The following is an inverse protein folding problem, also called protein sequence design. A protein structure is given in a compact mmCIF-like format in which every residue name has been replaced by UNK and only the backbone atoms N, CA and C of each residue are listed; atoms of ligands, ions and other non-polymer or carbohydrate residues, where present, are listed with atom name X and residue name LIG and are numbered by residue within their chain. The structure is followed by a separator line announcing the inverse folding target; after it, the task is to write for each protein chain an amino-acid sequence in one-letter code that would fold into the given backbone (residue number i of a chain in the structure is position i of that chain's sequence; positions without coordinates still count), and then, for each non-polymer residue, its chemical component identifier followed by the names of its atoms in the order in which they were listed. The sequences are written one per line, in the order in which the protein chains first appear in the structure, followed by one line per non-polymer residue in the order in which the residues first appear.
data_IF_579015404342
#
_entry.id   IF_579015404342
#
_cell.length_a   1.000
_cell.length_b   1.000
_cell.length_c   1.000
_cell.angle_alpha   90.00
_cell.angle_beta   90.00
_cell.angle_gamma   90.00
#
_symmetry.space_group_name_H-M   'P 1'
#
loop_
_entity.id
_entity.type
_entity.pdbx_description
1 polymer ?
#
# COMPACT_ATOMS: atom_id res chain seq x y z
N UNK A 1 -4.93 -1.93 -20.73
CA UNK A 1 -4.00 -3.07 -21.35
C UNK A 1 -4.99 -4.36 -20.59
N UNK A 2 -6.03 -4.56 -22.01
CA UNK A 2 -7.05 -5.87 -21.22
C UNK A 2 -6.60 -6.87 -21.94
N UNK A 3 -6.08 -7.24 -22.84
CA UNK A 3 -5.50 -8.44 -23.47
C UNK A 3 -3.91 -8.84 -23.74
N UNK A 4 -3.62 -9.66 -24.11
CA UNK A 4 -1.63 -10.12 -23.85
C UNK A 4 -1.38 -9.09 -25.35
N UNK A 5 -2.51 -9.13 -26.22
CA UNK A 5 -2.30 -8.72 -28.21
C UNK A 5 -1.66 -7.58 -27.21
N UNK A 6 -2.05 -6.54 -26.21
CA UNK A 6 -2.22 -4.85 -26.47
C UNK A 6 -1.33 -4.77 -25.64
N UNK A 7 -0.72 -5.83 -24.33
CA UNK A 7 0.59 -5.69 -23.71
C UNK A 7 1.53 -5.93 -24.92
N UNK A 8 1.85 -7.01 -25.67
CA UNK A 8 3.17 -7.54 -26.02
C UNK A 8 3.78 -6.23 -26.76
N UNK A 9 3.24 -5.25 -27.87
CA UNK A 9 4.49 -4.44 -28.20
C UNK A 9 4.80 -3.62 -27.22
N UNK A 10 4.50 -3.06 -25.56
CA UNK A 10 4.97 -2.77 -24.37
C UNK A 10 6.01 -3.40 -23.50
N UNK A 11 6.31 -4.56 -24.33
CA UNK A 11 6.93 -5.91 -23.31
C UNK A 11 8.09 -6.48 -23.89
N UNK A 12 8.14 -5.90 -25.68
CA UNK A 12 9.11 -6.15 -26.53
C UNK A 12 10.12 -6.10 -25.77
N UNK A 13 11.94 -6.63 -26.24
CA UNK A 13 12.99 -6.62 -26.15
C UNK A 13 12.77 -5.90 -24.81
N UNK A 14 12.39 -5.90 -23.78
CA UNK A 14 12.24 -5.37 -21.89
C UNK A 14 13.23 -6.81 -21.71
N UNK A 15 14.23 -6.04 -20.56
CA UNK A 15 14.69 -7.49 -20.09
C UNK A 15 14.43 -7.51 -18.46
N UNK A 16 13.76 -5.99 -17.74
CA UNK A 16 12.67 -6.49 -17.02
C UNK A 16 11.59 -5.41 -17.11
N UNK A 17 10.48 -5.90 -16.60
CA UNK A 17 9.30 -4.54 -16.85
C UNK A 17 9.05 -4.64 -15.12
N UNK A 18 8.51 -3.36 -14.87
CA UNK A 18 7.80 -3.04 -13.96
C UNK A 18 6.11 -2.72 -13.61
N UNK A 19 5.00 -3.50 -13.31
CA UNK A 19 4.01 -3.76 -13.49
C UNK A 19 3.45 -3.34 -12.35
N UNK A 20 2.33 -2.67 -12.43
CA UNK A 20 1.25 -2.12 -11.75
C UNK A 20 -0.13 -2.04 -12.22
N UNK A 21 -1.09 -2.37 -11.57
CA UNK A 21 -2.48 -2.20 -11.94
C UNK A 21 -3.76 -1.59 -11.06
N UNK A 22 -4.85 -0.90 -11.13
CA UNK A 22 -5.36 0.06 -10.32
C UNK A 22 -6.75 -0.32 -10.30
N UNK A 23 -6.76 -1.20 -9.06
CA UNK A 23 -8.47 -1.92 -8.73
C UNK A 23 -9.22 -0.23 -8.63
N UNK A 24 -8.90 1.06 -8.57
CA UNK A 24 -9.83 1.78 -8.35
C UNK A 24 -10.23 2.76 -9.54
N UNK A 25 -9.71 1.98 -10.79
CA UNK A 25 -10.43 2.54 -11.95
C UNK A 25 -11.46 2.03 -12.30
N UNK A 26 -11.80 0.77 -12.05
CA UNK A 26 -12.82 -0.18 -12.51
C UNK A 26 -13.82 -0.52 -11.43
N UNK A 27 -13.10 -0.51 -10.27
CA UNK A 27 -13.69 -1.36 -8.70
C UNK A 27 -13.93 -2.89 -9.41
N UNK A 28 -13.20 -3.93 -9.88
CA UNK A 28 -13.59 -4.67 -9.91
C UNK A 28 -12.03 -5.69 -10.23
N UNK A 29 -12.26 -6.54 -9.40
CA UNK A 29 -11.16 -7.32 -9.36
C UNK A 29 -11.02 -8.64 -10.52
N UNK A 30 -11.79 -8.98 -10.73
CA UNK A 30 -11.77 -9.66 -12.35
C UNK A 30 -11.00 -8.99 -13.33
N UNK A 31 -11.07 -7.78 -13.56
CA UNK A 31 -11.01 -6.71 -14.53
C UNK A 31 -9.33 -6.67 -14.23
N UNK A 32 -8.93 -6.20 -13.22
CA UNK A 32 -7.57 -6.08 -12.98
C UNK A 32 -7.00 -7.33 -12.73
N UNK A 33 -7.49 -8.64 -12.46
CA UNK A 33 -7.14 -9.62 -12.75
C UNK A 33 -6.43 -10.19 -13.98
N UNK A 34 -7.80 -9.69 -14.45
CA UNK A 34 -7.41 -10.01 -16.06
C UNK A 34 -6.08 -9.23 -16.58
N UNK A 35 -5.99 -7.75 -16.69
CA UNK A 35 -4.98 -7.21 -16.82
C UNK A 35 -3.86 -7.77 -16.29
N UNK A 36 -3.56 -8.29 -14.72
CA UNK A 36 -2.02 -8.42 -14.76
C UNK A 36 -1.74 -9.73 -15.22
N UNK A 37 -2.95 -10.52 -16.11
CA UNK A 37 -2.43 -12.36 -16.56
C UNK A 37 -2.14 -11.57 -17.92
N UNK A 38 -2.92 -10.84 -18.14
CA UNK A 38 -2.44 -9.94 -19.87
C UNK A 38 -0.80 -10.00 -20.00
N UNK A 39 -0.37 -9.05 -18.68
CA UNK A 39 0.89 -8.61 -19.19
C UNK A 39 1.41 -9.44 -18.58
N UNK A 40 1.51 -10.25 -18.26
CA UNK A 40 2.70 -11.58 -17.25
C UNK A 40 2.06 -12.73 -18.68
N UNK A 41 1.38 -12.81 -19.34
CA UNK A 41 1.40 -13.49 -20.20
C UNK A 41 1.92 -13.06 -21.82
N UNK A 42 1.65 -11.69 -21.63
CA UNK A 42 2.83 -10.90 -22.94
C UNK A 42 4.32 -11.00 -22.49
N UNK A 43 4.49 -10.97 -21.31
CA UNK A 43 5.93 -10.69 -21.04
C UNK A 43 6.60 -12.27 -21.26
N UNK A 44 6.01 -12.70 -21.14
CA UNK A 44 6.54 -14.52 -20.75
C UNK A 44 6.35 -15.06 -22.13
N UNK A 45 5.72 -14.29 -23.16
CA UNK A 45 5.86 -14.69 -24.97
C UNK A 45 6.66 -13.81 -25.32
N UNK A 46 7.32 -12.89 -24.62
CA UNK A 46 8.24 -11.79 -25.22
C UNK A 46 9.29 -12.31 -24.86
N UNK A 47 9.56 -13.52 -23.98
CA UNK A 47 10.86 -13.70 -23.30
C UNK A 47 11.61 -12.72 -22.07
N UNK A 48 11.06 -11.89 -21.30
CA UNK A 48 11.16 -11.19 -20.60
C UNK A 48 12.02 -11.56 -19.40
N UNK A 49 12.70 -10.94 -19.08
CA UNK A 49 13.95 -12.07 -17.90
C UNK A 49 13.54 -11.52 -16.36
N UNK A 50 12.96 -10.27 -16.01
CA UNK A 50 12.43 -10.40 -14.92
C UNK A 50 10.81 -9.09 -14.71
N UNK A 51 10.24 -10.11 -13.97
CA UNK A 51 9.00 -9.08 -13.58
C UNK A 51 8.90 -8.37 -12.55
N UNK A 52 8.81 -7.35 -12.02
CA UNK A 52 8.74 -6.70 -10.76
C UNK A 52 7.28 -6.25 -10.56
N UNK A 53 6.24 -6.66 -9.75
CA UNK A 53 5.34 -6.60 -9.49
C UNK A 53 4.93 -5.58 -8.56
N UNK A 54 3.65 -4.96 -8.52
CA UNK A 54 3.55 -3.85 -7.36
C UNK A 54 2.21 -4.69 -6.49
N UNK A 55 2.88 -5.20 -5.45
CA UNK A 55 1.77 -6.63 -5.04
C UNK A 55 0.94 -6.29 -3.94
N UNK A 56 0.10 -7.13 -2.87
CA UNK A 56 -0.72 -6.43 -2.14
C UNK A 56 -0.66 -7.97 -1.23
N UNK A 57 -0.61 -8.23 0.11
CA UNK A 57 -1.02 -8.75 1.15
C UNK A 57 -2.01 -9.80 0.09
N UNK A 58 -2.48 -11.12 0.55
CA UNK A 58 -3.55 -11.41 0.38
C UNK A 58 -4.52 -11.45 2.25
N UNK A 59 -5.43 -10.41 2.00
CA UNK A 59 -5.82 -9.96 3.23
C UNK A 59 -6.84 -11.47 3.58
N UNK A 60 -7.54 -11.59 2.85
CA UNK A 60 -8.81 -12.49 3.44
C UNK A 60 -8.18 -13.97 3.67
N UNK A 61 -7.00 -14.04 2.88
CA UNK A 61 -6.16 -15.41 3.92
C UNK A 61 -5.38 -14.93 4.90
N UNK A 62 -4.64 -13.93 4.89
CA UNK A 62 -3.93 -13.85 6.50
C UNK A 62 -5.28 -13.58 7.67
N UNK A 63 -5.97 -12.82 7.36
CA UNK A 63 -7.06 -12.58 8.78
C UNK A 63 -8.07 -13.99 9.00
N UNK A 64 -8.04 -14.98 8.10
CA UNK A 64 -8.70 -16.34 7.80
C UNK A 64 -10.40 -15.81 7.74
N UNK A 65 -10.37 -15.18 6.59
CA UNK A 65 -11.48 -14.76 6.16
C UNK A 65 -12.31 -13.39 6.74
N UNK A 66 -11.75 -12.83 7.85
CA UNK A 66 -12.66 -11.86 8.77
C UNK A 66 -12.83 -10.68 8.22
N UNK A 67 -11.50 -10.86 7.65
CA UNK A 67 -11.47 -9.38 6.36
C UNK A 67 -11.86 -9.50 4.73
N UNK A 68 -12.66 -10.02 4.59
CA UNK A 68 -12.99 -10.43 3.49
C UNK A 68 -13.29 -9.59 1.97
N UNK A 69 -13.54 -8.87 2.17
CA UNK A 69 -13.65 -7.35 1.44
C UNK A 69 -12.68 -6.21 0.75
N UNK A 70 -11.28 -6.62 1.44
CA UNK A 70 -10.16 -5.84 1.19
C UNK A 70 -9.53 -6.36 -0.49
N UNK A 71 -10.74 -6.57 -1.20
CA UNK A 71 -10.53 -6.87 -2.62
C UNK A 71 -9.40 -6.40 -3.46
N UNK A 72 -9.32 -5.04 -3.29
CA UNK A 72 -7.83 -4.48 -3.96
C UNK A 72 -6.77 -4.77 -3.41
N UNK A 73 -6.57 -5.77 -2.55
CA UNK A 73 -5.46 -6.25 -1.88
C UNK A 73 -5.27 -7.69 -2.36
N UNK A 74 -6.73 -8.49 -2.52
CA UNK A 74 -6.32 -9.84 -2.74
C UNK A 74 -6.52 -9.89 -3.96
N UNK A 75 -6.79 -8.91 -5.03
CA UNK A 75 -6.85 -9.08 -6.38
C UNK A 75 -5.56 -8.82 -6.41
N UNK A 76 -4.71 -8.43 -6.25
CA UNK A 76 -2.85 -8.36 -6.42
C UNK A 76 -2.46 -8.89 -5.65
N UNK A 77 -2.73 -9.85 -4.91
CA UNK A 77 -2.55 -11.10 -4.30
C UNK A 77 -2.55 -12.97 -5.31
N UNK A 78 -3.78 -12.51 -5.89
CA UNK A 78 -4.28 -13.46 -7.14
C UNK A 78 -3.03 -12.98 -8.52
N UNK A 79 -2.96 -11.85 -8.77
CA UNK A 79 -1.81 -11.78 -10.02
C UNK A 79 -0.24 -12.10 -9.55
N UNK A 80 0.14 -11.91 -8.39
CA UNK A 80 1.35 -12.24 -7.70
C UNK A 80 0.91 -14.11 -8.17
N UNK A 81 0.17 -14.94 -7.54
CA UNK A 81 0.05 -15.70 -7.52
C UNK A 81 0.30 -16.83 -9.05
N UNK A 82 -0.38 -15.65 -10.29
CA UNK A 82 -0.37 -15.85 -11.64
C UNK A 82 0.93 -15.86 -12.05
N UNK A 83 1.36 -14.59 -11.59
CA UNK A 83 3.19 -14.12 -11.95
C UNK A 83 3.98 -16.14 -11.45
N UNK A 84 3.89 -15.99 -10.33
CA UNK A 84 4.25 -16.95 -9.72
C UNK A 84 4.55 -18.46 -10.64
N UNK A 85 3.40 -18.76 -10.65
CA UNK A 85 2.69 -20.14 -11.66
C UNK A 85 3.33 -20.03 -13.33
N UNK A 86 3.70 -18.63 -13.62
CA UNK A 86 3.57 -18.54 -15.46
C UNK A 86 5.37 -18.95 -15.55
N UNK A 87 6.26 -19.14 -14.61
CA UNK A 87 7.57 -19.33 -14.35
C UNK A 87 8.50 -18.29 -15.11
N UNK A 88 7.73 -17.25 -15.30
CA UNK A 88 9.03 -16.28 -15.53
C UNK A 88 9.77 -15.64 -14.26
N UNK A 89 10.93 -15.03 -13.93
CA UNK A 89 11.34 -14.99 -12.51
C UNK A 89 10.83 -13.68 -12.03
N UNK A 90 10.61 -13.24 -11.06
CA UNK A 90 9.90 -12.10 -10.27
C UNK A 90 9.77 -11.68 -9.07
N UNK A 91 9.96 -10.63 -9.24
CA UNK A 91 10.34 -9.97 -8.06
C UNK A 91 9.12 -9.20 -7.11
N UNK A 92 8.52 -9.07 -6.19
CA UNK A 92 7.38 -8.64 -5.73
C UNK A 92 7.20 -6.95 -4.75
N UNK A 93 7.30 -6.12 -4.81
CA UNK A 93 7.37 -5.01 -4.16
C UNK A 93 5.76 -4.72 -3.64
N UNK A 94 5.58 -4.85 -2.35
CA UNK A 94 4.39 -4.48 -1.41
C UNK A 94 4.51 -2.80 -0.90
N UNK A 95 3.49 -2.41 -1.70
CA UNK A 95 3.73 -0.73 -1.18
C UNK A 95 3.14 -0.72 0.26
N UNK A 96 3.53 0.23 1.48
CA UNK A 96 3.31 0.88 2.46
C UNK A 96 1.61 1.39 2.32
N UNK A 97 0.85 1.87 3.32
CA UNK A 97 0.00 3.12 3.54
C UNK A 97 0.84 4.08 3.07
N UNK A 98 -0.01 5.12 2.19
CA UNK A 98 0.63 6.43 1.15
C UNK A 98 0.75 7.38 1.93
N UNK A 99 1.64 7.92 2.50
CA UNK A 99 1.70 9.15 3.72
C UNK A 99 0.54 10.66 3.34
N UNK A 100 0.41 10.55 1.72
CA UNK A 100 -0.46 10.97 0.69
C UNK A 100 -2.10 11.01 1.40
N UNK A 101 -1.76 9.38 1.56
CA UNK A 101 -3.79 8.97 2.43
C UNK A 101 -4.21 9.89 3.56
N UNK A 102 -3.17 9.91 4.64
CA UNK A 102 -3.39 10.80 5.82
C UNK A 102 -3.74 12.08 5.41
N UNK A 103 -3.52 12.80 4.44
CA UNK A 103 -4.39 13.77 3.88
C UNK A 103 -5.70 13.93 3.97
N UNK A 104 -6.29 12.90 3.57
CA UNK A 104 -7.61 12.34 3.81
C UNK A 104 -8.33 11.89 4.99
N UNK A 105 -7.27 11.02 5.16
CA UNK A 105 -7.80 10.50 7.07
C UNK A 105 -7.64 11.36 8.47
N UNK A 106 -6.46 12.22 8.45
CA UNK A 106 -6.36 13.40 9.15
C UNK A 106 -7.02 14.64 8.84
N UNK A 107 -8.42 15.49 9.08
CA UNK A 107 -9.17 16.12 8.62
C UNK A 107 -8.98 17.35 9.74
N UNK A 108 -9.46 19.19 9.47
CA UNK A 108 -9.95 19.91 10.05
C UNK A 108 -11.05 19.56 10.76
N UNK A 109 -10.95 20.23 12.77
CA UNK A 109 -12.11 19.70 13.34
C UNK A 109 -13.05 20.56 12.88
N UNK A 110 -14.29 20.03 12.71
CA UNK A 110 -15.28 21.06 12.09
C UNK A 110 -16.16 21.55 13.49
N UNK A 111 -15.87 21.18 14.70
CA UNK A 111 -16.76 22.04 15.81
C UNK A 111 -15.85 22.63 16.63
N UNK A 112 -14.50 22.50 16.00
CA UNK A 112 -12.92 23.38 17.76
C UNK A 112 -12.89 24.47 17.14
N UNK A 113 -13.15 25.03 18.39
CA UNK A 113 -12.74 26.50 18.43
C UNK A 113 -11.37 26.95 18.26
N UNK A 114 -10.69 26.27 17.82
CA UNK A 114 -9.39 25.94 17.94
C UNK A 114 -8.25 25.56 17.02
N UNK A 115 -9.43 25.57 15.71
CA UNK A 115 -8.66 25.12 14.00
C UNK A 115 -7.67 23.64 14.38
N UNK A 116 -7.93 23.12 15.53
CA UNK A 116 -7.54 21.82 15.53
C UNK A 116 -7.73 20.58 14.41
N UNK A 117 -7.27 19.45 14.33
CA UNK A 117 -7.27 17.98 13.50
C UNK A 117 -7.93 16.82 14.27
N UNK A 118 -8.98 16.25 13.51
CA UNK A 118 -9.36 15.13 13.64
C UNK A 118 -8.90 14.15 13.11
N UNK A 119 -8.53 12.78 13.79
CA UNK A 119 -8.09 11.47 13.28
C UNK A 119 -9.57 10.44 13.77
N UNK A 120 -10.47 10.17 12.90
CA UNK A 120 -11.44 9.19 13.21
C UNK A 120 -11.08 7.91 12.87
N UNK A 121 -10.84 6.97 13.68
CA UNK A 121 -10.89 4.86 13.44
C UNK A 121 -11.84 4.64 13.90
N UNK A 122 -12.48 3.35 12.52
CA UNK A 122 -13.19 2.19 13.65
C UNK A 122 -12.89 1.67 14.93
N UNK A 123 -13.83 1.41 15.25
CA UNK A 123 -13.65 0.68 16.84
C UNK A 123 -12.71 -0.60 16.44
N UNK A 124 -11.67 -0.39 17.47
CA UNK A 124 -10.45 -1.75 17.59
C UNK A 124 -9.06 -1.26 17.13
N UNK A 125 -9.41 0.04 16.70
CA UNK A 125 -7.81 0.19 15.77
C UNK A 125 -7.61 0.76 17.00
N UNK A 126 -6.47 0.41 17.31
CA UNK A 126 -5.48 1.26 19.23
C UNK A 126 -4.69 2.34 18.69
N UNK A 127 -4.83 2.93 19.02
CA UNK A 127 -3.82 4.38 18.87
C UNK A 127 -2.10 4.24 19.08
N UNK A 128 -2.43 3.30 19.86
CA UNK A 128 -0.64 2.77 20.73
C UNK A 128 -0.27 1.41 20.22
N UNK A 129 -1.22 0.67 19.35
CA UNK A 129 -0.81 -0.48 19.17
C UNK A 129 -0.93 -0.82 17.55
N UNK A 130 -2.01 0.13 16.99
CA UNK A 130 -1.84 -0.54 15.68
C UNK A 130 -0.43 -0.53 14.32
N UNK A 131 -0.63 -0.90 13.44
CA UNK A 131 1.02 -0.91 12.77
C UNK A 131 0.94 0.19 11.44
N UNK A 132 0.98 0.96 10.98
CA UNK A 132 1.37 1.19 9.75
C UNK A 132 2.58 1.47 9.00
N UNK A 133 2.75 0.69 8.11
CA UNK A 133 4.13 1.12 7.44
C UNK A 133 3.38 2.16 6.52
N UNK A 134 4.39 3.33 6.25
CA UNK A 134 4.63 4.51 5.48
C UNK A 134 5.43 4.52 4.38
N UNK A 135 4.74 5.05 3.34
CA UNK A 135 5.37 5.45 2.10
C UNK A 135 5.31 6.51 1.70
N UNK A 136 6.07 7.12 1.29
CA UNK A 136 5.82 8.39 0.23
C UNK A 136 6.24 7.74 -1.28
N UNK A 137 5.21 7.34 -1.67
CA UNK A 137 4.70 6.80 -3.06
C UNK A 137 5.61 7.78 -3.95
N UNK A 138 5.48 8.55 -4.16
CA UNK A 138 5.98 9.80 -5.45
C UNK A 138 7.73 9.44 -5.34
N UNK A 139 7.74 9.98 -4.00
CA UNK A 139 9.81 10.21 -4.27
C UNK A 139 10.68 8.44 -3.70
N UNK A 140 9.83 7.52 -2.99
CA UNK A 140 10.05 6.08 -2.39
C UNK A 140 10.09 4.98 -3.19
N UNK A 141 8.74 5.33 -3.66
CA UNK A 141 8.74 3.17 -4.73
C UNK A 141 9.95 3.37 -5.65
N UNK A 142 10.80 4.02 -6.81
CA UNK A 142 11.71 3.71 -6.89
C UNK A 142 13.36 3.37 -6.44
N UNK A 143 13.31 3.84 -5.22
CA UNK A 143 13.98 2.98 -4.11
C UNK A 143 13.74 1.49 -3.98
N UNK A 144 12.84 1.09 -3.83
CA UNK A 144 12.32 -0.24 -3.84
C UNK A 144 12.40 -0.82 -5.03
N UNK A 145 11.54 -0.65 -6.12
CA UNK A 145 11.81 -1.09 -7.62
C UNK A 145 12.92 -1.37 -8.16
N UNK A 146 14.42 -0.10 -7.70
CA UNK A 146 15.61 -0.26 -8.08
C UNK A 146 16.11 -1.02 -7.32
N UNK A 147 16.23 -1.45 -5.80
CA UNK A 147 16.54 -2.54 -4.95
C UNK A 147 16.08 -3.90 -5.83
N UNK A 148 14.82 -4.08 -6.07
CA UNK A 148 14.29 -5.10 -6.62
C UNK A 148 15.43 -5.80 -8.06
N UNK A 149 15.82 -4.61 -9.29
CA UNK A 149 16.40 -4.62 -10.31
C UNK A 149 18.15 -5.07 -9.85
N UNK A 150 18.41 -4.46 -8.80
CA UNK A 150 20.13 -4.41 -8.65
C UNK A 150 20.42 -5.79 -8.24
N UNK A 151 19.82 -6.62 -7.19
CA UNK A 151 19.93 -7.68 -6.38
C UNK A 151 18.80 -8.97 -7.02
N UNK A 152 18.59 -8.61 -8.07
CA UNK A 152 18.02 -9.69 -9.16
C UNK A 152 19.60 -10.55 -9.83
N UNK A 153 19.22 -12.10 -9.53
CA UNK A 153 17.91 -12.93 -9.09
C UNK A 153 17.92 -13.33 -7.67
N UNK A 154 18.55 -12.75 -7.12
CA UNK A 154 18.86 -13.01 -5.12
C UNK A 154 17.29 -12.62 -4.84
N UNK A 155 16.35 -12.04 -5.58
CA UNK A 155 14.95 -11.85 -4.84
C UNK A 155 13.86 -12.30 -6.23
N UNK A 156 14.35 -12.67 -6.75
CA UNK A 156 13.23 -13.87 -7.25
C UNK A 156 12.53 -14.74 -6.37
N UNK A 157 11.19 -14.31 -6.74
CA UNK A 157 10.52 -14.83 -6.06
C UNK A 157 10.30 -14.40 -3.84
N UNK A 158 11.08 -13.26 -4.17
CA UNK A 158 10.76 -12.55 -2.80
C UNK A 158 9.66 -10.99 -2.60
N UNK A 159 9.31 -11.15 -1.25
CA UNK A 159 8.33 -10.21 -1.24
C UNK A 159 9.32 -8.84 -0.76
N UNK A 160 9.31 -7.43 -1.32
CA UNK A 160 10.17 -6.58 -0.43
C UNK A 160 8.88 -5.62 -0.02
N UNK A 161 8.85 -5.24 1.36
CA UNK A 161 7.84 -4.57 2.05
C UNK A 161 8.75 -3.24 1.75
N UNK A 162 7.79 -2.52 1.11
CA UNK A 162 8.02 -0.93 0.85
C UNK A 162 7.21 -0.08 1.68
N UNK A 163 8.55 0.22 2.97
CA UNK A 163 7.81 1.20 3.74
C UNK A 163 9.13 1.66 4.09
N UNK A 164 8.93 2.87 4.88
CA UNK A 164 10.01 3.55 6.30
C UNK A 164 10.49 2.60 7.21
N UNK A 165 8.76 2.38 8.13
CA UNK A 165 9.09 2.33 9.02
C UNK A 165 7.08 2.15 9.41
N UNK A 166 7.27 1.09 10.61
CA UNK A 166 5.80 0.82 11.28
C UNK A 166 5.54 2.28 12.60
N UNK A 167 4.29 3.12 11.86
CA UNK A 167 3.87 3.65 12.96
C UNK A 167 2.87 3.39 13.82
N UNK A 168 2.61 3.95 14.91
CA UNK A 168 1.58 3.86 15.38
C UNK A 168 1.03 5.10 15.47
N UNK A 169 -0.89 5.19 15.13
CA UNK A 169 -1.18 7.02 15.11
C UNK A 169 -1.09 7.72 16.08
N UNK A 170 -0.87 7.30 17.28
CA UNK A 170 -0.25 8.28 18.48
C UNK A 170 1.50 8.76 17.71
N UNK A 171 1.60 8.05 17.47
CA UNK A 171 3.25 8.72 16.66
C UNK A 171 3.08 9.57 15.49
N UNK A 172 2.18 9.12 14.71
CA UNK A 172 1.81 9.87 13.83
C UNK A 172 1.27 11.33 13.88
N UNK A 173 0.72 11.40 14.59
CA UNK A 173 -0.11 12.36 15.22
C UNK A 173 0.72 12.97 16.24
N UNK A 174 1.51 12.92 17.11
CA UNK A 174 2.59 13.62 18.14
C UNK A 174 3.36 14.46 16.69
N UNK A 175 4.13 13.98 15.70
CA UNK A 175 5.28 14.31 14.78
C UNK A 175 4.47 15.12 14.08
N UNK A 176 2.89 15.34 13.81
CA UNK A 176 2.02 16.33 12.98
C UNK A 176 2.05 17.42 13.64
N UNK A 177 1.81 17.33 15.21
CA UNK A 177 1.46 18.29 16.46
C UNK A 177 2.35 19.20 16.18
N UNK A 178 4.21 18.41 16.54
CA UNK A 178 5.14 19.20 16.13
C UNK A 178 5.37 19.50 15.33
N UNK A 179 5.50 19.40 13.85
CA UNK A 179 5.26 20.01 12.40
C UNK A 179 4.47 21.21 12.06
N UNK A 180 2.98 21.02 12.75
CA UNK A 180 1.97 22.08 12.44
C UNK A 180 1.44 22.70 13.39
N UNK A 181 1.90 22.71 15.01
CA UNK A 181 1.47 23.62 15.98
C UNK A 181 0.07 23.19 16.08
N UNK A 182 -0.84 22.56 15.69
CA UNK A 182 -2.14 21.97 15.97
C UNK A 182 -2.64 21.03 16.46
N UNK A 183 -3.13 20.74 17.66
CA UNK A 183 -3.43 19.54 18.52
C UNK A 183 -4.56 18.07 17.57
N UNK A 184 -3.89 17.28 17.25
CA UNK A 184 -4.40 16.09 16.43
C UNK A 184 -5.26 15.23 17.67
N UNK A 185 -6.64 15.31 17.58
CA UNK A 185 -7.64 14.62 18.38
C UNK A 185 -8.02 12.73 17.44
N UNK A 186 -7.48 12.16 18.28
CA UNK A 186 -8.13 10.74 18.05
C UNK A 186 -9.23 10.26 18.27
N UNK A 187 -10.20 9.41 17.46
CA UNK A 187 -11.80 8.85 17.86
C UNK A 187 -11.33 7.86 17.34
N UNK A 188 -11.92 6.37 17.93
CA UNK A 188 -12.44 5.37 17.91
C UNK A 188 -13.99 5.50 17.57
N UNK A 189 -14.18 5.09 16.42
CA UNK A 189 -16.11 5.26 16.32
C UNK A 189 -16.75 4.33 15.92
N UNK A 190 -17.53 3.91 16.12
CA UNK A 190 -18.94 2.53 16.02
C UNK A 190 -18.53 2.37 14.77
N UNK A 191 -18.36 1.13 14.10
CA UNK A 191 -17.87 0.55 13.08
C UNK A 191 -19.28 0.92 11.95
N UNK A 192 -20.29 0.98 11.84
CA UNK A 192 -21.63 1.46 11.50
C UNK A 192 -21.32 3.17 11.10
N UNK A 193 -21.10 3.89 11.97
CA UNK A 193 -21.08 5.54 12.16
C UNK A 193 -19.38 5.59 11.04
N UNK A 194 -18.82 4.87 11.18
CA UNK A 194 -17.10 5.17 10.75
C UNK A 194 -17.62 4.89 9.02
N UNK A 195 -18.42 3.84 8.83
CA UNK A 195 -18.88 3.35 7.28
C UNK A 195 -19.71 4.64 6.78
N UNK A 196 -20.01 5.58 7.17
CA UNK A 196 -20.47 6.66 7.13
C UNK A 196 -19.98 7.88 6.47
N UNK A 197 -18.73 7.74 6.89
CA UNK A 197 -17.51 8.89 6.51
C UNK A 197 -17.14 8.19 5.31
N UNK A 198 -17.11 7.32 4.30
CA UNK A 198 -16.60 6.73 3.27
C UNK A 198 -17.61 6.71 2.09
N UNK A 199 -16.78 6.84 0.81
CA UNK A 199 -17.44 6.62 -0.28
C UNK A 199 -18.46 5.40 0.06
N UNK A 200 -20.11 5.08 -0.33
CA UNK A 200 -20.76 4.32 -0.21
C UNK A 200 -20.71 3.35 -0.86
N UNK A 201 -19.71 3.59 -2.17
CA UNK A 201 -19.38 1.97 -3.02
C UNK A 201 -18.51 1.14 -2.25
N UNK A 202 -17.68 1.84 -1.99
CA UNK A 202 -16.49 1.27 -0.89
C UNK A 202 -16.43 1.36 0.06
N UNK A 203 -16.92 1.47 1.03
CA UNK A 203 -17.29 1.89 2.01
C UNK A 203 -16.89 0.40 3.52
N UNK A 204 -17.56 -0.82 2.89
CA UNK A 204 -17.33 -1.95 3.33
C UNK A 204 -15.52 -2.05 3.31
N UNK A 205 -14.64 -2.66 1.87
CA UNK A 205 -14.08 -2.22 1.50
C UNK A 205 -13.03 -1.52 2.96
N UNK A 206 -12.96 -0.20 2.58
CA UNK A 206 -11.88 0.42 2.77
C UNK A 206 -12.15 0.44 4.65
N UNK A 207 -13.17 0.12 5.36
CA UNK A 207 -13.46 0.01 6.58
C UNK A 207 -12.45 -1.33 7.22
N UNK A 208 -13.03 -2.34 6.60
CA UNK A 208 -11.74 -3.70 6.51
C UNK A 208 -10.44 -3.40 6.18
N UNK A 209 -10.21 -2.80 5.86
CA UNK A 209 -8.66 -2.15 5.48
C UNK A 209 -8.35 -0.85 6.66
N UNK A 210 -8.85 -0.39 6.67
CA UNK A 210 -8.82 0.41 7.96
C UNK A 210 -8.49 -0.88 9.22
N UNK A 211 -9.29 -1.88 9.64
CA UNK A 211 -9.13 -2.37 10.72
C UNK A 211 -7.98 -3.51 10.48
N UNK A 212 -7.07 -3.94 9.22
CA UNK A 212 -6.31 -4.38 8.73
C UNK A 212 -4.91 -3.82 9.84
N UNK A 213 -4.70 -2.87 10.10
CA UNK A 213 -3.92 -2.09 10.66
C UNK A 213 -3.55 -2.26 12.15
N UNK A 214 -4.66 -3.15 13.20
CA UNK A 214 -4.37 -3.98 14.27
C UNK A 214 -4.12 -4.72 14.04
N UNK A 215 -5.25 -5.67 13.09
CA UNK A 215 -4.98 -7.05 13.14
C UNK A 215 -5.55 -7.69 11.89
N UNK A 216 -4.81 -8.25 11.29
CA UNK A 216 -3.04 -9.09 11.33
C UNK A 216 -2.36 -8.12 11.36
N UNK A 217 -2.45 -7.16 10.95
CA UNK A 217 -1.39 -6.19 10.77
C UNK A 217 -1.24 -5.92 9.12
N UNK A 218 -0.97 -4.81 8.59
CA UNK A 218 -0.87 -4.65 7.17
C UNK A 218 0.04 -5.42 6.19
N UNK A 219 1.27 -5.66 7.00
CA UNK A 219 1.91 -7.14 6.08
C UNK A 219 2.18 -8.27 6.89
N UNK A 220 0.80 -8.77 7.95
CA UNK A 220 0.45 -9.81 8.52
C UNK A 220 1.86 -9.58 9.61
N UNK A 221 2.41 -8.20 10.40
CA UNK A 221 2.96 -8.07 11.41
C UNK A 221 4.83 -8.57 10.51
N UNK A 222 4.90 -8.83 8.87
CA UNK A 222 6.16 -8.88 9.07
C UNK A 222 7.20 -8.68 9.32
N UNK A 223 8.59 -8.45 9.27
CA UNK A 223 9.74 -7.59 9.47
C UNK A 223 9.90 -6.70 8.15
N UNK A 224 10.87 -5.80 8.68
CA UNK A 224 11.07 -4.62 7.60
C UNK A 224 12.14 -4.65 7.12
N UNK A 225 12.79 -5.04 8.19
CA UNK A 225 14.25 -5.13 8.28
C UNK A 225 15.26 -5.66 6.71
N UNK A 226 14.81 -6.85 6.24
CA UNK A 226 14.76 -7.54 5.30
C UNK A 226 14.80 -7.07 3.55
N UNK A 227 14.07 -6.33 3.59
CA UNK A 227 13.46 -5.12 2.55
C UNK A 227 14.32 -3.77 2.75
N UNK A 228 14.37 -3.35 3.86
CA UNK A 228 15.24 -2.13 4.17
C UNK A 228 16.17 -2.50 4.19
N UNK A 229 17.53 -3.55 4.16
CA UNK A 229 18.67 -3.51 4.30
C UNK A 229 19.34 -3.92 2.34
N UNK A 230 18.08 -3.81 1.63
CA UNK A 230 18.22 -4.03 0.49
C UNK A 230 18.27 -2.83 -0.59
N UNK A 231 18.26 -1.51 0.63
CA UNK A 231 18.25 -0.01 0.24
C UNK A 231 19.81 0.18 0.00
N UNK A 232 20.52 -0.69 0.74
CA UNK A 232 21.89 -0.23 1.33
C UNK A 232 21.70 1.41 2.10
N UNK A 233 22.92 2.34 1.28
CA UNK A 233 22.52 3.96 2.07
C UNK A 233 21.51 4.58 1.79
N UNK A 234 20.62 4.20 0.54
CA UNK A 234 19.52 5.00 0.61
C UNK A 234 18.35 4.38 1.39
N UNK A 235 18.16 6.11 1.81
CA UNK A 235 16.52 5.94 2.93
C UNK A 235 15.28 6.37 2.29
N UNK A 236 14.55 6.00 2.55
CA UNK A 236 13.02 6.23 2.79
C UNK A 236 12.85 7.22 3.39
N UNK A 237 12.06 8.36 3.01
CA UNK A 237 11.14 9.61 3.65
C UNK A 237 10.66 9.56 5.06
N UNK A 238 11.07 9.97 6.18
CA UNK A 238 10.33 9.58 7.36
C UNK A 238 9.23 10.59 7.41
N UNK A 239 8.00 10.60 8.19
CA UNK A 239 6.83 10.54 8.15
C UNK A 239 6.93 12.27 8.56
N UNK A 240 7.72 12.32 9.83
CA UNK A 240 7.83 13.93 9.83
C UNK A 240 8.55 15.02 9.51
N UNK A 241 9.39 14.22 8.51
CA UNK A 241 10.16 14.97 7.38
C UNK A 241 8.96 15.29 5.92
N UNK A 242 7.89 14.05 5.61
CA UNK A 242 7.17 14.13 4.44
C UNK A 242 6.05 15.62 5.08
N UNK A 243 6.13 15.24 6.38
CA UNK A 243 4.57 16.11 7.25
C UNK A 243 5.07 17.45 7.10
N UNK A 244 6.60 17.88 6.85
CA UNK A 244 6.94 19.11 7.36
C UNK A 244 6.86 19.62 5.75
N UNK A 245 7.32 18.68 5.01
CA UNK A 245 7.48 19.56 3.16
C UNK A 245 6.09 19.41 2.75
N UNK A 246 5.17 18.66 3.23
CA UNK A 246 3.50 19.09 3.44
C UNK A 246 2.67 20.12 4.23
N UNK A 247 3.67 20.68 4.93
CA UNK A 247 2.97 21.86 5.73
C UNK A 247 1.73 22.49 5.14
N UNK A 248 1.55 23.01 4.55
CA UNK A 248 0.18 23.46 3.75
C UNK A 248 -0.93 22.41 3.72
N UNK A 249 -0.82 21.43 3.67
CA UNK A 249 -1.61 20.45 3.30
C UNK A 249 -2.61 20.40 4.94
N UNK A 250 -1.85 20.73 5.96
CA UNK A 250 -2.94 21.15 7.30
C UNK A 250 -3.09 22.43 7.87
N UNK A 251 -2.91 23.33 6.86
CA UNK A 251 -3.61 24.82 7.48
C UNK A 251 -4.71 24.86 7.05
#
# INVERSE_FOLDING_TARGET
MSSSQEAHPAVQNAHTIFLVTNFWESMSSATEIAQGKAVTDAAKAAGVKHIIFSSLLHVSDASNGRLSHVTHFDSKAEIETYIRASGVPSTFVQPGLYMTGLFGFIRQNPEGKDKGLVWAMPEGVKAQEAKMPLLDAERDTGLFVRAAVRHFPETEGRRILAATEYYTPARIMAELEEVTGKKVSYMETPHDAFKTFLPKAAAEELFENMLLFQDPGYYAGADLQPSLQLLGDDKPITWKAFAQQNKDKWT
#
